data_IF_305203873997
#
_entry.id   IF_305203873997
#
_cell.length_a   1.000
_cell.length_b   1.000
_cell.length_c   1.000
_cell.angle_alpha   90.00
_cell.angle_beta   90.00
_cell.angle_gamma   90.00
#
_symmetry.space_group_name_H-M   'P 1'
#
loop_
_entity.id
_entity.type
_entity.pdbx_description
1 polymer ?
#
# COMPACT_ATOMS: atom_id res chain seq x y z
N UNK A 1 5.01 21.24 -18.85
CA UNK A 1 3.44 21.54 -19.06
C UNK A 1 2.69 21.94 -17.93
N UNK A 2 1.88 22.95 -17.90
CA UNK A 2 0.72 23.27 -16.65
C UNK A 2 -0.07 22.94 -15.83
N UNK A 3 -0.38 21.70 -16.68
CA UNK A 3 -1.39 20.88 -16.55
C UNK A 3 -1.05 19.72 -15.94
N UNK A 4 0.25 19.30 -15.43
CA UNK A 4 0.49 17.87 -15.04
C UNK A 4 0.64 17.38 -13.73
N UNK A 5 -0.45 17.66 -13.39
CA UNK A 5 -0.94 17.16 -11.79
C UNK A 5 -1.36 16.22 -11.35
N UNK A 6 -0.67 14.94 -11.25
CA UNK A 6 -0.85 13.57 -11.87
C UNK A 6 -1.59 12.78 -10.65
N UNK A 7 -1.39 12.96 -9.41
CA UNK A 7 -1.87 12.96 -8.30
C UNK A 7 -3.47 13.84 -8.21
N UNK A 8 -3.26 14.59 -8.88
CA UNK A 8 -4.96 15.37 -9.01
C UNK A 8 -5.83 14.33 -9.78
N UNK A 9 -5.16 14.14 -11.23
CA UNK A 9 -6.07 12.98 -11.94
C UNK A 9 -6.20 11.52 -11.34
N UNK A 10 -5.27 10.85 -10.30
CA UNK A 10 -5.64 10.03 -9.75
C UNK A 10 -6.48 10.40 -9.01
N UNK A 11 -7.01 10.98 -8.11
CA UNK A 11 -7.84 11.43 -6.54
C UNK A 11 -9.16 11.51 -7.02
N UNK A 12 -8.91 12.42 -8.80
CA UNK A 12 -10.25 12.85 -9.14
C UNK A 12 -10.69 11.09 -10.40
N UNK A 13 -9.91 10.39 -10.95
CA UNK A 13 -10.17 9.73 -11.67
C UNK A 13 -10.59 8.46 -11.30
N UNK A 14 -9.74 8.14 -10.31
CA UNK A 14 -9.82 6.57 -9.33
C UNK A 14 -10.79 6.81 -8.38
N UNK A 15 -10.50 7.31 -7.39
CA UNK A 15 -11.65 7.77 -6.54
C UNK A 15 -12.75 9.27 -6.70
N UNK A 16 -13.42 9.83 -7.55
CA UNK A 16 -14.12 9.92 -7.77
C UNK A 16 -14.08 11.65 -6.91
N UNK A 17 -13.06 12.18 -6.62
CA UNK A 17 -12.87 13.07 -6.12
C UNK A 17 -13.15 14.64 -7.09
N UNK A 18 -13.76 15.45 -6.36
CA UNK A 18 -14.41 17.11 -6.64
C UNK A 18 -14.23 17.83 -5.66
N UNK A 19 -14.66 19.18 -6.05
CA UNK A 19 -14.22 20.15 -5.29
C UNK A 19 -14.78 20.19 -3.56
N UNK A 20 -16.21 19.63 -3.98
CA UNK A 20 -17.43 19.40 -2.49
C UNK A 20 -16.18 18.24 -1.49
N UNK A 21 -15.37 17.84 -1.67
CA UNK A 21 -14.59 16.55 -1.22
C UNK A 21 -14.02 17.40 -0.38
N UNK A 22 -14.49 16.52 0.94
CA UNK A 22 -13.76 16.60 2.04
C UNK A 22 -12.52 15.37 2.63
N UNK A 23 -10.92 15.84 2.34
CA UNK A 23 -10.41 14.72 2.61
C UNK A 23 -10.15 14.51 4.24
N UNK A 24 -9.45 13.69 4.91
CA UNK A 24 -8.83 13.96 5.88
C UNK A 24 -7.36 13.08 5.81
N UNK A 25 -6.66 13.32 6.19
CA UNK A 25 -5.12 13.06 6.09
C UNK A 25 -4.75 12.71 7.71
N UNK A 26 -4.58 11.67 8.23
CA UNK A 26 -4.34 11.47 9.67
C UNK A 26 -2.68 10.93 9.85
N UNK A 27 -1.65 11.28 8.30
CA UNK A 27 -0.46 10.68 8.50
C UNK A 27 0.23 11.62 7.88
N UNK A 28 1.75 11.41 8.61
CA UNK A 28 2.36 12.89 8.69
C UNK A 28 2.83 13.66 7.05
N UNK A 29 2.97 14.68 6.88
CA UNK A 29 2.73 14.84 5.78
C UNK A 29 4.19 15.28 4.79
N UNK A 30 5.15 14.79 5.56
CA UNK A 30 6.72 14.79 5.44
C UNK A 30 6.93 13.29 4.73
N UNK A 31 5.77 12.55 4.62
CA UNK A 31 5.36 11.18 3.23
C UNK A 31 5.24 11.54 2.28
N UNK A 32 5.58 11.19 0.76
CA UNK A 32 5.31 11.21 -0.41
C UNK A 32 3.69 11.45 -0.44
N UNK A 33 2.70 9.87 -0.03
CA UNK A 33 1.62 9.84 0.01
C UNK A 33 0.70 11.01 0.30
N UNK A 34 0.80 11.38 1.93
CA UNK A 34 0.10 12.52 2.46
C UNK A 34 0.11 13.79 2.27
N UNK A 35 1.51 14.13 1.55
CA UNK A 35 1.40 15.13 0.78
C UNK A 35 0.97 15.43 -0.37
N UNK A 36 1.17 14.19 -1.28
CA UNK A 36 0.68 14.29 -2.51
C UNK A 36 -0.63 14.39 -2.57
N UNK A 37 -1.43 13.40 -1.86
CA UNK A 37 -2.75 13.14 -1.52
C UNK A 37 -3.10 15.04 -1.25
N UNK A 38 -2.69 15.09 -0.11
CA UNK A 38 -3.56 16.89 0.23
C UNK A 38 -2.81 17.75 -1.17
N UNK A 39 -2.09 17.92 -1.81
CA UNK A 39 -2.22 18.70 -2.73
C UNK A 39 -3.23 18.12 -4.29
N UNK A 40 -3.37 16.66 -4.23
CA UNK A 40 -4.12 16.81 -5.02
C UNK A 40 -5.81 17.20 -4.90
N UNK A 41 -5.97 16.71 -3.33
CA UNK A 41 -7.59 17.22 -3.33
C UNK A 41 -7.33 18.74 -3.36
N UNK A 42 -6.61 19.84 -2.82
CA UNK A 42 -6.91 21.11 -2.74
C UNK A 42 -6.45 21.60 -4.05
N UNK A 43 -5.60 20.88 -5.05
CA UNK A 43 -5.96 21.20 -6.54
C UNK A 43 -7.35 21.14 -6.98
N UNK A 44 -7.81 20.02 -6.54
CA UNK A 44 -9.19 20.46 -7.13
C UNK A 44 -10.21 21.36 -6.60
N UNK A 45 -10.07 22.38 -5.29
CA UNK A 45 -10.76 23.10 -4.77
C UNK A 45 -11.38 22.38 -3.13
N UNK A 46 -10.70 21.26 -3.20
CA UNK A 46 -11.89 20.30 -1.91
C UNK A 46 -11.16 21.07 -0.67
N UNK A 47 -11.26 20.50 0.53
CA UNK A 47 -11.29 20.38 1.69
C UNK A 47 -10.34 19.55 2.37
N UNK A 48 -9.17 19.72 2.36
CA UNK A 48 -8.50 18.85 3.71
C UNK A 48 -8.03 19.04 4.69
N UNK A 49 -8.55 18.42 5.73
CA UNK A 49 -8.44 18.16 7.52
C UNK A 49 -7.13 17.34 7.81
N UNK A 50 -6.59 17.72 8.59
CA UNK A 50 -5.21 16.81 8.70
C UNK A 50 -5.21 17.08 9.84
N UNK A 51 -4.83 15.89 10.41
CA UNK A 51 -4.64 15.76 12.16
C UNK A 51 -3.05 16.04 12.50
N UNK A 52 -2.76 16.66 13.72
CA UNK A 52 -1.37 16.56 13.95
C UNK A 52 -0.52 15.34 14.28
N UNK A 53 -1.82 14.25 14.83
CA UNK A 53 -0.98 12.36 14.76
C UNK A 53 -2.10 11.78 14.90
N UNK A 54 -2.25 10.38 14.31
CA UNK A 54 -2.84 9.86 14.35
C UNK A 54 -3.85 9.55 15.63
N UNK A 55 -4.63 9.32 16.14
CA UNK A 55 -5.50 9.01 17.13
C UNK A 55 -6.77 8.14 16.78
N UNK A 56 -7.13 6.61 17.11
CA UNK A 56 -8.30 6.31 16.83
C UNK A 56 -9.90 6.98 16.85
N UNK A 57 -9.95 7.56 17.92
CA UNK A 57 -11.01 8.33 18.52
C UNK A 57 -11.19 10.13 17.87
N UNK A 58 -10.13 10.82 17.61
CA UNK A 58 -9.67 11.70 16.97
C UNK A 58 -10.28 11.57 15.38
N UNK A 59 -9.52 10.59 14.94
CA UNK A 59 -9.87 10.41 13.37
C UNK A 59 -11.17 10.21 13.16
N UNK A 60 -11.87 9.26 14.01
CA UNK A 60 -13.55 8.89 13.41
C UNK A 60 -14.22 10.34 14.50
N UNK A 61 -13.97 11.24 15.43
CA UNK A 61 -14.85 12.30 15.25
C UNK A 61 -14.57 13.21 14.27
N UNK A 62 -13.12 13.12 13.79
CA UNK A 62 -12.98 14.53 12.31
C UNK A 62 -13.71 13.76 11.65
N UNK A 63 -14.23 12.56 11.27
CA UNK A 63 -14.72 11.92 9.80
C UNK A 63 -16.08 12.44 10.06
N UNK A 64 -17.18 12.08 11.60
CA UNK A 64 -18.08 12.72 11.89
C UNK A 64 -18.44 14.43 11.43
N UNK A 65 -17.68 15.33 12.77
CA UNK A 65 -17.72 16.50 12.56
C UNK A 65 -17.59 17.33 11.20
N UNK A 66 -16.53 16.49 10.77
CA UNK A 66 -16.07 18.04 9.24
C UNK A 66 -16.91 17.10 8.17
N UNK A 67 -17.46 15.98 8.05
CA UNK A 67 -18.41 14.80 6.99
C UNK A 67 -16.84 14.53 6.15
N UNK A 68 -16.22 14.06 6.83
CA UNK A 68 -15.29 13.23 5.99
C UNK A 68 -15.74 12.56 4.48
N UNK A 69 -15.32 12.82 3.62
CA UNK A 69 -16.01 11.75 2.70
C UNK A 69 -14.69 10.70 1.70
N UNK A 70 -13.79 11.52 2.00
CA UNK A 70 -12.64 11.11 1.43
C UNK A 70 -11.79 10.83 2.63
N UNK A 71 -10.37 9.87 3.00
CA UNK A 71 -9.51 9.82 3.69
C UNK A 71 -8.19 8.65 3.33
N UNK A 72 -7.13 8.02 3.53
CA UNK A 72 -6.10 7.75 3.40
C UNK A 72 -5.24 7.55 4.82
N UNK A 73 -5.02 6.11 4.67
CA UNK A 73 -4.67 5.34 5.85
C UNK A 73 -3.29 4.46 5.31
N UNK A 74 -2.71 3.74 6.71
CA UNK A 74 -1.86 2.72 6.53
C UNK A 74 -2.25 1.63 7.52
N UNK A 75 -1.86 0.32 7.26
CA UNK A 75 -2.77 -0.93 7.60
C UNK A 75 -2.46 -0.98 9.28
N UNK A 76 -1.23 -0.28 9.49
CA UNK A 76 -0.62 -0.06 11.47
C UNK A 76 -2.06 0.46 11.90
N UNK A 77 -2.28 1.58 11.30
CA UNK A 77 -3.87 2.61 11.74
C UNK A 77 -4.95 1.61 11.92
N UNK A 78 -5.23 0.59 10.79
CA UNK A 78 -6.70 0.25 11.08
C UNK A 78 -6.29 -1.08 12.07
N UNK A 79 -5.50 -1.88 12.19
CA UNK A 79 -4.59 -2.79 13.67
C UNK A 79 -5.14 -1.40 14.70
N UNK A 80 -4.86 -0.22 14.98
CA UNK A 80 -5.03 0.57 16.30
C UNK A 80 -6.57 0.49 15.95
N UNK A 81 -7.23 0.58 15.11
CA UNK A 81 -8.84 1.18 14.94
C UNK A 81 -9.58 -0.33 15.69
N UNK A 82 -8.98 -1.67 14.75
CA UNK A 82 -9.56 -2.60 15.77
C UNK A 82 -9.33 -3.27 16.88
N UNK A 83 -8.20 -2.23 17.60
CA UNK A 83 -7.79 -3.08 19.01
C UNK A 83 -8.58 -2.05 19.58
N UNK A 84 -8.98 -0.87 19.16
CA UNK A 84 -9.72 0.26 20.12
C UNK A 84 -11.02 -0.68 20.74
N UNK A 85 -11.41 0.58 22.23
CA UNK A 85 -12.85 -0.03 22.71
C UNK A 85 -14.06 0.02 21.70
N UNK A 86 -14.45 -0.96 21.82
CA UNK A 86 -15.87 -1.23 20.56
C UNK A 86 -17.21 -0.05 21.05
N UNK A 87 -17.28 0.78 22.67
CA UNK A 87 -18.01 2.01 22.75
C UNK A 87 -17.41 2.96 21.92
N UNK A 88 -16.05 3.02 21.49
CA UNK A 88 -15.35 4.29 20.70
C UNK A 88 -15.67 3.83 19.03
N UNK A 89 -15.49 2.88 19.00
CA UNK A 89 -16.02 2.29 17.25
C UNK A 89 -17.28 2.52 16.54
N UNK A 90 -18.02 2.57 17.78
CA UNK A 90 -20.02 2.78 17.67
C UNK A 90 -20.55 4.17 17.95
N UNK A 91 -19.11 4.88 18.18
CA UNK A 91 -20.00 6.18 19.06
C UNK A 91 -20.13 7.12 18.38
N UNK A 92 -19.47 7.68 16.90
CA UNK A 92 -19.80 8.08 15.46
C UNK A 92 -20.73 7.90 14.70
N UNK A 93 -21.12 8.70 14.13
CA UNK A 93 -21.46 8.54 12.66
C UNK A 93 -20.62 8.92 11.29
N UNK A 94 -19.93 7.52 10.97
CA UNK A 94 -19.51 7.36 9.71
C UNK A 94 -20.15 7.50 8.01
N UNK A 95 -21.58 7.83 8.65
CA UNK A 95 -21.88 8.04 7.09
C UNK A 95 -21.55 8.80 5.94
N UNK A 96 -21.17 9.72 5.87
CA UNK A 96 -20.47 10.86 5.16
C UNK A 96 -19.13 9.96 4.59
N UNK A 97 -18.25 9.55 4.98
CA UNK A 97 -17.35 8.38 4.57
C UNK A 97 -17.44 7.68 3.25
N UNK A 98 -16.92 7.81 2.15
CA UNK A 98 -17.17 6.98 0.63
C UNK A 98 -16.47 6.47 0.40
N UNK A 99 -14.94 6.89 0.80
CA UNK A 99 -13.91 6.41 0.14
C UNK A 99 -12.54 6.69 0.81
N UNK A 100 -12.04 5.27 1.75
CA UNK A 100 -10.89 4.88 2.75
C UNK A 100 -9.56 4.27 1.54
N UNK A 101 -8.88 5.09 1.43
CA UNK A 101 -7.42 4.45 0.61
C UNK A 101 -6.86 3.84 1.44
N UNK A 102 -5.76 2.77 1.49
CA UNK A 102 -4.51 2.58 2.63
C UNK A 102 -3.78 2.08 1.09
N UNK A 103 -2.20 2.60 2.07
CA UNK A 103 -1.39 2.20 1.23
C UNK A 103 0.15 2.10 2.18
N UNK A 104 0.79 1.66 1.10
CA UNK A 104 2.79 2.20 2.35
C UNK A 104 3.23 0.41 2.67
N UNK A 105 2.13 -0.65 3.48
CA UNK A 105 2.50 -1.74 3.55
C UNK A 105 1.54 -2.28 3.18
N UNK A 106 1.69 -3.98 3.04
CA UNK A 106 0.97 -5.30 2.85
C UNK A 106 0.16 -4.98 4.27
N UNK A 107 -1.56 -5.35 3.74
CA UNK A 107 -2.59 -5.13 5.11
C UNK A 107 -2.72 -6.62 5.50
N UNK A 108 -2.63 -7.13 6.30
CA UNK A 108 -3.23 -8.46 7.01
C UNK A 108 -4.50 -8.63 6.58
N UNK A 109 -4.70 -9.68 5.67
CA UNK A 109 -6.32 -9.76 5.10
C UNK A 109 -7.30 -9.57 5.81
N UNK A 110 -7.22 -10.25 7.61
CA UNK A 110 -7.94 -10.80 8.53
C UNK A 110 -8.66 -9.15 9.05
N UNK A 111 -7.29 -7.87 8.99
CA UNK A 111 -7.55 -6.40 9.01
C UNK A 111 -8.41 -5.81 8.45
N UNK A 112 -8.05 -6.63 7.02
CA UNK A 112 -8.33 -6.08 5.88
C UNK A 112 -10.42 -6.31 5.84
N UNK A 113 -10.58 -7.18 5.86
CA UNK A 113 -11.89 -8.19 5.69
C UNK A 113 -12.59 -7.54 7.17
N UNK A 114 -11.89 -7.34 8.68
CA UNK A 114 -12.96 -6.52 9.84
C UNK A 114 -12.57 -5.06 9.49
N UNK A 115 -12.36 -4.40 8.42
CA UNK A 115 -12.60 -2.90 8.13
C UNK A 115 -13.36 -3.07 7.33
N UNK A 116 -13.65 -3.92 6.08
CA UNK A 116 -14.26 -3.69 5.23
C UNK A 116 -16.18 -3.82 5.81
N UNK A 117 -15.91 -5.17 6.40
CA UNK A 117 -16.94 -5.38 7.67
C UNK A 117 -17.72 -4.50 8.51
N UNK A 118 -16.14 -3.29 8.46
CA UNK A 118 -17.13 -2.58 9.44
C UNK A 118 -17.43 -1.09 8.84
N UNK A 119 -16.70 -0.70 8.18
CA UNK A 119 -16.49 1.04 7.26
C UNK A 119 -17.63 0.21 6.00
N UNK A 120 -17.99 -0.73 5.74
CA UNK A 120 -18.58 -1.04 3.98
C UNK A 120 -17.26 -1.43 3.06
N UNK A 121 -17.70 -1.40 2.07
CA UNK A 121 -16.77 -1.71 0.82
C UNK A 121 -16.35 -0.77 -0.06
N UNK A 122 -15.95 0.32 0.94
CA UNK A 122 -15.39 2.05 0.72
C UNK A 122 -13.88 1.67 0.65
N UNK A 123 -13.67 0.45 1.11
CA UNK A 123 -11.72 0.44 1.16
C UNK A 123 -11.04 0.31 -0.01
N UNK A 124 -10.05 1.27 -0.60
CA UNK A 124 -9.50 1.08 -1.61
C UNK A 124 -7.73 0.87 -1.45
N UNK A 125 -7.12 -0.39 -2.47
CA UNK A 125 -5.57 -0.07 -1.92
C UNK A 125 -5.09 0.33 -3.00
N UNK A 126 -3.59 0.87 -3.15
CA UNK A 126 -3.42 1.03 -3.90
C UNK A 126 -1.42 0.56 -3.45
N UNK A 127 -0.80 0.32 -4.34
CA UNK A 127 0.87 -0.14 -4.45
C UNK A 127 1.00 0.74 -5.60
N UNK A 128 2.53 1.07 -4.93
CA UNK A 128 3.37 2.01 -6.06
C UNK A 128 4.55 2.87 -5.03
N UNK A 129 5.38 3.09 -5.44
CA UNK A 129 6.68 3.81 -4.83
C UNK A 129 6.96 5.23 -5.16
N UNK A 130 7.67 5.74 -4.36
CA UNK A 130 8.13 7.30 -4.48
C UNK A 130 8.62 7.50 -5.90
N UNK A 131 9.38 6.28 -6.51
CA UNK A 131 10.26 6.78 -7.63
C UNK A 131 9.39 6.73 -9.14
N UNK A 132 7.79 6.22 -9.23
CA UNK A 132 6.91 6.47 -10.12
C UNK A 132 6.88 5.45 -11.11
N UNK A 133 7.15 3.97 -10.83
CA UNK A 133 7.71 3.41 -12.31
C UNK A 133 6.74 2.58 -11.83
N UNK A 134 5.10 2.08 -11.07
CA UNK A 134 4.40 2.12 -11.30
C UNK A 134 3.05 2.12 -10.21
N UNK A 135 2.33 1.73 -10.56
CA UNK A 135 0.80 2.23 -9.92
C UNK A 135 -0.36 1.09 -10.11
N UNK A 136 -0.08 0.30 -8.99
CA UNK A 136 -1.11 -0.84 -9.00
C UNK A 136 -2.37 -0.28 -7.82
N UNK A 137 -3.55 -0.96 -8.24
CA UNK A 137 -5.18 -0.53 -7.26
C UNK A 137 -5.77 -1.46 -7.89
N UNK A 138 -6.82 -1.23 -6.07
CA UNK A 138 -8.13 -2.35 -6.20
C UNK A 138 -9.16 -1.02 -5.72
N UNK A 139 -10.28 -1.59 -5.65
CA UNK A 139 -11.29 -1.59 -4.91
C UNK A 139 -11.87 -2.58 -3.73
N UNK A 140 -12.58 -2.42 -2.90
CA UNK A 140 -13.19 -3.36 -1.50
C UNK A 140 -13.87 -4.84 -2.99
N UNK A 141 -14.63 -4.71 -3.85
CA UNK A 141 -14.84 -5.70 -4.59
C UNK A 141 -13.86 -6.05 -5.38
N UNK A 142 -12.89 -5.65 -5.80
CA UNK A 142 -11.82 -6.49 -6.45
C UNK A 142 -10.99 -7.20 -5.38
N UNK A 143 -11.01 -6.40 -4.07
CA UNK A 143 -10.21 -7.27 -3.04
C UNK A 143 -10.97 -8.30 -2.53
N UNK A 144 -12.29 -8.63 -2.46
CA UNK A 144 -12.92 -9.81 -1.80
C UNK A 144 -13.35 -10.75 -2.70
N UNK A 145 -12.85 -10.55 -4.00
CA UNK A 145 -12.95 -11.23 -5.03
C UNK A 145 -11.42 -12.42 -5.47
N UNK A 146 -10.41 -11.56 -4.70
CA UNK A 146 -8.96 -11.54 -4.71
C UNK A 146 -8.18 -11.43 -3.60
N UNK A 147 -8.73 -12.39 -2.25
CA UNK A 147 -8.12 -11.48 -1.33
C UNK A 147 -6.66 -12.01 -1.13
N UNK A 148 -5.87 -10.65 -0.47
CA UNK A 148 -4.70 -10.49 -0.03
C UNK A 148 -4.07 -9.63 -1.67
N UNK A 149 -4.42 -9.46 -2.44
CA UNK A 149 -3.96 -8.71 -3.94
C UNK A 149 -3.93 -6.93 -3.46
N UNK A 150 -2.60 -6.59 -4.13
CA UNK A 150 -2.97 -5.32 -4.15
C UNK A 150 -3.26 -4.66 -5.20
N UNK A 151 -4.15 -5.23 -6.04
CA UNK A 151 -4.58 -4.83 -7.74
C UNK A 151 -4.41 -5.12 -8.74
N UNK A 152 -5.01 -4.53 -9.58
CA UNK A 152 -4.45 -4.96 -11.14
C UNK A 152 -3.54 -3.31 -11.44
N UNK A 153 -2.27 -3.56 -12.21
CA UNK A 153 -1.45 -2.37 -12.98
C UNK A 153 -2.34 -1.45 -13.57
N UNK A 154 -2.85 -0.35 -13.36
CA UNK A 154 -3.26 0.89 -14.33
C UNK A 154 -1.98 1.20 -14.48
N UNK A 155 -0.98 1.41 -15.21
CA UNK A 155 0.23 2.14 -15.23
C UNK A 155 1.29 1.16 -16.13
N UNK A 156 0.91 0.54 -17.45
CA UNK A 156 1.50 -0.54 -17.76
C UNK A 156 1.96 -2.05 -17.57
N UNK A 157 2.54 -2.63 -18.05
CA UNK A 157 2.36 -4.06 -17.80
C UNK A 157 3.49 -4.17 -16.34
N UNK A 158 3.38 -5.35 -15.65
CA UNK A 158 3.71 -5.77 -14.67
C UNK A 158 4.91 -7.18 -15.29
N UNK A 159 5.89 -7.19 -14.94
CA UNK A 159 7.01 -8.26 -15.44
C UNK A 159 7.02 -8.87 -13.38
N UNK A 160 7.23 -10.11 -13.60
CA UNK A 160 7.69 -11.07 -12.13
C UNK A 160 9.12 -11.52 -12.99
N UNK A 161 10.34 -11.46 -12.40
CA UNK A 161 11.26 -11.91 -12.90
C UNK A 161 12.02 -12.54 -12.00
N UNK A 162 12.78 -14.02 -12.86
CA UNK A 162 13.69 -14.69 -11.72
C UNK A 162 15.06 -14.03 -11.44
N UNK A 163 16.05 -14.78 -10.68
CA UNK A 163 17.03 -13.97 -10.27
C UNK A 163 18.19 -14.17 -11.73
N UNK A 164 17.81 -14.80 -12.94
CA UNK A 164 18.53 -14.60 -14.20
C UNK A 164 17.76 -13.47 -15.01
N UNK A 165 16.52 -12.75 -14.77
CA UNK A 165 15.91 -11.94 -14.90
C UNK A 165 15.18 -12.72 -16.14
N UNK A 166 14.92 -13.93 -15.76
CA UNK A 166 13.70 -14.32 -17.71
C UNK A 166 12.39 -13.77 -16.92
N UNK A 167 11.35 -14.01 -17.32
CA UNK A 167 9.69 -14.18 -16.80
C UNK A 167 9.66 -15.55 -16.30
N UNK A 168 8.63 -15.56 -15.18
CA UNK A 168 8.31 -16.85 -14.36
C UNK A 168 6.87 -16.69 -14.87
N UNK A 169 6.34 -18.07 -14.72
CA UNK A 169 4.90 -18.51 -15.39
C UNK A 169 4.03 -17.85 -14.34
N UNK A 170 3.04 -18.12 -14.48
CA UNK A 170 1.76 -17.29 -13.93
C UNK A 170 1.68 -17.74 -12.77
N UNK A 171 1.37 -17.24 -11.27
CA UNK A 171 1.23 -17.75 -9.92
C UNK A 171 2.53 -18.10 -9.54
N UNK A 172 3.86 -18.23 -10.49
CA UNK A 172 4.89 -18.27 -9.27
C UNK A 172 6.10 -17.09 -9.08
N UNK A 173 6.21 -17.03 -7.73
CA UNK A 173 6.90 -15.67 -7.04
C UNK A 173 8.06 -15.84 -7.95
N UNK A 174 8.26 -14.11 -8.04
CA UNK A 174 9.94 -13.03 -8.63
C UNK A 174 9.92 -11.83 -7.88
N UNK A 175 10.78 -11.11 -8.86
CA UNK A 175 11.08 -9.99 -8.34
C UNK A 175 9.98 -9.16 -9.35
N UNK A 176 9.27 -8.16 -8.59
CA UNK A 176 8.07 -7.13 -9.33
C UNK A 176 8.89 -6.03 -10.08
N UNK A 177 8.82 -6.42 -11.69
CA UNK A 177 9.03 -5.25 -12.23
C UNK A 177 7.96 -4.43 -12.92
N UNK A 178 8.38 -3.27 -13.51
CA UNK A 178 6.91 -2.55 -14.05
C UNK A 178 7.93 -1.91 -15.31
N UNK A 179 7.33 -1.81 -16.34
CA UNK A 179 7.44 -1.50 -18.03
C UNK A 179 6.45 -0.16 -17.33
N UNK A 180 6.77 1.03 -17.06
CA UNK A 180 5.98 2.14 -16.57
C UNK A 180 6.43 3.21 -17.73
N UNK A 181 5.90 4.51 -17.74
CA UNK A 181 6.41 6.03 -18.36
C UNK A 181 7.72 6.13 -18.30
N UNK A 182 8.11 5.89 -16.70
CA UNK A 182 9.31 6.83 -16.09
C UNK A 182 10.30 5.54 -16.29
N UNK A 183 10.09 4.33 -17.02
CA UNK A 183 11.52 3.21 -16.69
C UNK A 183 12.90 3.79 -17.33
N UNK A 184 12.57 4.86 -18.52
CA UNK A 184 13.55 5.73 -19.57
C UNK A 184 14.05 6.79 -18.80
N UNK A 185 13.68 7.32 -17.19
CA UNK A 185 14.03 8.53 -16.57
C UNK A 185 14.09 8.18 -14.87
N UNK A 186 14.00 7.12 -14.42
CA UNK A 186 14.33 7.28 -13.14
C UNK A 186 15.54 6.88 -13.04
N UNK A 187 16.03 7.01 -11.92
CA UNK A 187 17.58 7.56 -11.71
C UNK A 187 17.59 7.90 -10.01
N UNK A 188 18.23 6.95 -9.40
CA UNK A 188 18.52 7.97 -7.90
C UNK A 188 19.73 8.47 -8.12
N UNK A 189 19.48 10.51 -7.22
CA UNK A 189 20.18 10.82 -6.67
C UNK A 189 21.84 10.56 -6.46
N UNK A 190 22.55 11.19 -7.47
CA UNK A 190 24.36 10.53 -7.30
C UNK A 190 24.26 9.10 -6.89
N UNK A 191 23.52 8.25 -6.96
CA UNK A 191 23.60 6.73 -6.55
C UNK A 191 23.53 5.86 -7.93
N UNK A 192 24.77 5.97 -9.09
CA UNK A 192 24.05 5.23 -10.18
C UNK A 192 23.99 3.23 -9.79
N UNK A 193 24.95 3.03 -8.74
CA UNK A 193 25.05 1.63 -8.30
C UNK A 193 23.61 0.96 -8.05
N UNK A 194 22.83 1.88 -7.48
CA UNK A 194 21.74 1.63 -7.07
C UNK A 194 20.17 1.69 -7.70
N UNK A 195 20.62 2.69 -8.92
CA UNK A 195 19.49 2.68 -10.41
C UNK A 195 19.99 1.41 -10.76
N UNK A 196 21.05 0.95 -10.84
CA UNK A 196 21.48 -0.19 -12.45
C UNK A 196 20.88 -0.94 -11.31
N UNK A 197 21.22 -1.50 -10.45
CA UNK A 197 20.46 -2.48 -9.43
C UNK A 197 18.63 -2.37 -9.41
N UNK A 198 18.11 -1.74 -9.70
CA UNK A 198 16.98 -1.09 -10.02
C UNK A 198 16.25 -1.57 -11.29
N UNK A 199 17.08 -1.84 -12.21
CA UNK A 199 16.24 -1.83 -13.49
C UNK A 199 17.00 -3.18 -14.14
N UNK A 200 16.36 -3.84 -14.80
CA UNK A 200 16.55 -4.92 -15.44
C UNK A 200 17.18 -5.02 -16.97
N UNK A 201 17.49 -6.31 -17.40
CA UNK A 201 18.24 -6.17 -18.86
C UNK A 201 17.53 -5.08 -19.61
N UNK A 202 15.93 -5.69 -19.42
CA UNK A 202 14.84 -5.14 -20.41
C UNK A 202 14.97 -3.65 -20.34
N UNK A 203 15.09 -3.09 -19.21
CA UNK A 203 14.72 -1.20 -18.71
C UNK A 203 13.82 -1.53 -18.01
N UNK A 204 13.09 -2.49 -17.29
CA UNK A 204 11.82 -2.24 -16.54
C UNK A 204 12.57 -2.06 -15.09
N UNK A 205 11.91 -1.09 -14.22
CA UNK A 205 12.38 -0.65 -13.19
C UNK A 205 11.69 -1.45 -12.11
N UNK A 206 12.61 -1.92 -10.70
CA UNK A 206 12.15 -2.69 -9.22
C UNK A 206 11.55 -1.59 -8.44
N UNK A 207 11.06 -1.86 -7.29
CA UNK A 207 11.20 -1.51 -6.37
C UNK A 207 11.87 -1.98 -4.99
N UNK A 208 12.02 -3.94 -5.75
CA UNK A 208 12.83 -4.72 -4.65
C UNK A 208 11.96 -5.77 -3.81
N UNK A 209 10.38 -5.41 -4.55
CA UNK A 209 9.69 -6.16 -3.56
C UNK A 209 9.32 -7.66 -4.22
N UNK A 210 9.03 -8.94 -3.88
CA UNK A 210 8.95 -9.95 -4.42
C UNK A 210 6.99 -10.26 -4.32
N UNK A 211 6.44 -10.65 -5.39
CA UNK A 211 5.61 -11.67 -5.53
C UNK A 211 4.71 -12.12 -7.01
N UNK A 212 3.92 -12.20 -7.33
CA UNK A 212 3.55 -13.32 -8.40
C UNK A 212 1.85 -12.57 -8.66
N UNK A 213 1.69 -12.40 -10.16
CA UNK A 213 0.29 -12.09 -10.51
C UNK A 213 -0.47 -13.31 -11.04
N UNK A 214 -1.66 -13.46 -10.59
CA UNK A 214 -2.87 -14.34 -10.91
C UNK A 214 -3.00 -14.28 -11.98
N UNK A 215 -3.41 -15.48 -12.74
CA UNK A 215 -4.81 -16.04 -14.06
C UNK A 215 -5.64 -14.56 -14.59
N UNK A 216 -5.68 -13.83 -13.74
CA UNK A 216 -6.56 -12.37 -13.80
C UNK A 216 -5.96 -11.20 -13.63
N UNK A 217 -4.35 -11.25 -13.71
CA UNK A 217 -3.43 -10.41 -13.88
C UNK A 217 -3.37 -9.01 -12.22
N UNK A 218 -4.32 -9.92 -11.29
CA UNK A 218 -3.95 -9.33 -9.72
C UNK A 218 -2.55 -9.63 -9.23
N UNK A 219 -2.29 -8.61 -8.82
CA UNK A 219 -0.93 -8.42 -8.36
C UNK A 219 -0.51 -8.84 -6.45
N UNK A 220 -0.15 -9.94 -6.07
CA UNK A 220 -0.20 -10.47 -4.86
C UNK A 220 1.73 -10.04 -4.43
N UNK A 221 2.10 -9.60 -3.03
CA UNK A 221 3.01 -9.29 -2.90
C UNK A 221 3.39 -10.51 -1.69
N UNK A 222 4.69 -10.63 -1.63
CA UNK A 222 5.18 -11.99 -0.81
C UNK A 222 5.45 -11.05 0.23
N UNK A 223 6.92 -10.61 -0.34
CA UNK A 223 8.11 -9.68 0.78
C UNK A 223 8.54 -8.73 0.29
N UNK A 224 9.45 -8.06 0.82
CA UNK A 224 10.74 -7.48 0.06
C UNK A 224 12.25 -8.20 0.18
N UNK A 225 12.76 -8.44 -0.97
CA UNK A 225 14.08 -9.50 -1.22
C UNK A 225 15.18 -9.33 -0.27
N UNK A 226 14.99 -7.80 0.40
CA UNK A 226 15.80 -7.38 1.33
C UNK A 226 15.52 -8.32 2.68
N UNK A 227 14.44 -8.12 3.16
CA UNK A 227 13.92 -9.03 4.60
C UNK A 227 13.92 -10.75 4.56
N UNK A 228 13.59 -10.87 3.55
CA UNK A 228 13.47 -12.76 2.99
C UNK A 228 15.10 -13.38 4.02
N UNK A 229 14.52 -14.26 4.78
CA UNK A 229 15.61 -14.57 5.90
C UNK A 229 15.59 -16.04 4.50
N UNK A 230 16.93 -16.40 4.79
CA UNK A 230 17.53 -17.46 4.28
C UNK A 230 18.02 -18.70 4.99
N UNK A 231 17.08 -20.08 5.52
CA UNK A 231 17.55 -21.02 6.29
C UNK A 231 17.58 -21.82 6.16
N UNK A 232 18.70 -22.32 5.99
CA UNK A 232 19.30 -24.05 5.41
C UNK A 232 19.34 -24.00 3.75
N UNK A 233 18.31 -22.96 3.02
CA UNK A 233 18.09 -22.55 1.48
C UNK A 233 16.78 -22.52 1.59
N UNK A 234 16.44 -22.27 2.52
CA UNK A 234 14.72 -22.57 2.48
C UNK A 234 14.51 -20.66 2.86
N UNK A 235 13.54 -20.05 1.67
CA UNK A 235 13.43 -18.66 1.77
C UNK A 235 11.66 -18.66 3.00
N UNK A 236 12.01 -18.02 3.75
CA UNK A 236 11.19 -17.62 5.22
C UNK A 236 10.90 -15.88 5.08
N UNK A 237 9.47 -16.40 4.76
CA UNK A 237 8.80 -14.59 4.28
C UNK A 237 8.51 -13.94 6.00
N UNK A 238 9.10 -13.26 6.72
CA UNK A 238 8.57 -12.49 7.56
C UNK A 238 7.40 -11.69 7.73
N UNK A 239 6.81 -11.45 6.79
CA UNK A 239 5.62 -10.64 6.81
C UNK A 239 3.85 -12.34 7.50
N UNK A 240 4.45 -13.56 7.05
CA UNK A 240 3.79 -14.67 7.27
C UNK A 240 3.35 -14.51 8.87
N UNK A 241 4.64 -14.38 9.35
CA UNK A 241 5.08 -14.47 11.01
C UNK A 241 3.85 -13.31 10.96
N UNK A 242 4.32 -12.39 10.88
CA UNK A 242 4.24 -10.99 11.77
C UNK A 242 2.50 -10.84 11.71
N UNK A 243 1.71 -10.96 10.18
CA UNK A 243 0.48 -11.21 10.12
C UNK A 243 -0.37 -12.21 11.04
N UNK A 244 0.25 -13.54 11.00
CA UNK A 244 -0.41 -14.78 12.20
C UNK A 244 -0.41 -13.71 13.70
N UNK A 245 0.47 -12.90 14.10
CA UNK A 245 0.52 -12.21 15.48
C UNK A 245 -0.10 -11.28 15.94
N UNK A 246 0.20 -10.22 14.99
CA UNK A 246 -0.35 -8.69 14.80
C UNK A 246 -1.68 -8.46 15.57
N UNK A 247 -2.52 -9.59 15.01
CA UNK A 247 -4.27 -9.12 15.81
C UNK A 247 -4.44 -10.06 17.27
N UNK A 248 -3.26 -10.70 17.83
CA UNK A 248 -3.22 -11.27 18.73
C UNK A 248 -3.70 -10.10 19.77
N UNK A 249 -4.64 -10.50 20.83
CA UNK A 249 -4.88 -8.88 21.96
C UNK A 249 -3.56 -8.61 22.64
N UNK A 250 -2.37 -9.45 23.01
CA UNK A 250 -1.44 -9.11 23.90
C UNK A 250 -0.21 -8.48 23.35
N UNK A 251 0.04 -8.10 21.68
CA UNK A 251 0.85 -8.40 21.19
C UNK A 251 0.47 -6.55 20.57
N UNK A 252 1.46 -5.91 21.14
CA UNK A 252 1.30 -4.12 20.23
C UNK A 252 2.09 -4.06 19.22
N UNK A 253 2.86 -4.45 19.03
CA UNK A 253 4.00 -4.96 17.56
C UNK A 253 4.60 -5.92 17.15
N UNK A 254 4.85 -6.29 16.49
CA UNK A 254 5.55 -7.42 15.60
C UNK A 254 6.38 -7.31 14.68
N UNK A 255 7.66 -7.69 14.68
CA UNK A 255 8.58 -7.37 13.74
C UNK A 255 9.80 -9.15 13.79
N UNK A 256 9.59 -9.33 12.48
CA UNK A 256 10.60 -10.95 12.83
C UNK A 256 11.62 -10.59 11.41
N UNK A 257 13.07 -10.89 11.92
CA UNK A 257 14.37 -10.78 11.20
C UNK A 257 15.29 -11.93 11.69
N UNK A 258 15.80 -12.03 10.36
CA UNK A 258 16.97 -12.70 10.75
C UNK A 258 18.34 -13.01 11.25
N UNK A 259 18.55 -14.19 11.96
CA UNK A 259 19.95 -13.45 12.70
C UNK A 259 20.65 -14.68 12.11
N UNK A 260 22.03 -14.31 12.28
CA UNK A 260 22.93 -15.49 11.32
C UNK A 260 22.82 -16.81 12.56
N UNK A 261 23.13 -18.12 11.84
CA UNK A 261 23.32 -19.10 12.18
C UNK A 261 24.31 -19.67 11.49
N UNK A 262 25.38 -20.36 12.12
CA UNK A 262 26.17 -21.21 11.92
C UNK A 262 26.11 -22.50 10.87
N UNK A 263 24.92 -22.95 11.19
CA UNK A 263 24.59 -23.68 9.62
C UNK A 263 23.69 -24.34 9.21
N UNK A 264 22.57 -23.29 9.30
CA UNK A 264 21.71 -22.77 8.42
C UNK A 264 21.90 -21.34 7.27
N UNK A 265 23.08 -21.01 7.74
CA UNK A 265 23.33 -19.17 7.38
C UNK A 265 22.55 -17.90 8.08
N UNK A 266 21.10 -18.30 8.44
CA UNK A 266 20.15 -17.54 9.09
C UNK A 266 19.25 -18.35 9.90
N UNK A 267 18.99 -17.84 10.88
CA UNK A 267 17.38 -18.65 11.77
C UNK A 267 15.96 -17.27 11.91
#
# INVERSE_FOLDING_TARGET
>A
DEDDLGLTRVVQGLYSADEDSVYLSPAPLYHSAPMGFNTGFLALGATSIILEKFDPEDALAAIEKYKITHSQWVPTMFIRFLKSDPEILNKYDLSSHQIAIHAAAPCPIEVKEKMIDWWGPIINEYYAGTEFNGFVACNSEQWLSHKGTVGQSLLGPIHILDDDQNEVPVGEEGTIYFEGPTANGFSYHNDKEKTQGATSKQGYTTLGDIGYLDEDGFLYLTDRKAFMIISGGVNIYPKETEDALIMHPKVADVAVFGVPNEEMGEE
#
